data_IF_646837241875
#
_entry.id   IF_646837241875
#
_cell.length_a   1.000
_cell.length_b   1.000
_cell.length_c   1.000
_cell.angle_alpha   90.00
_cell.angle_beta   90.00
_cell.angle_gamma   90.00
#
_symmetry.space_group_name_H-M   'P 1'
#
loop_
_entity.id
_entity.type
_entity.pdbx_description
1 polymer ?
#
# COMPACT_ATOMS: atom_id res chain seq x y z
N UNK A 1 -19.09 12.89 12.59
CA UNK A 1 -17.38 12.75 12.43
C UNK A 1 -17.12 11.66 12.84
N UNK A 2 -17.19 10.50 11.87
CA UNK A 2 -16.99 8.93 12.20
C UNK A 2 -15.23 8.78 11.71
N UNK A 3 -14.75 8.93 12.81
CA UNK A 3 -13.42 8.54 12.33
C UNK A 3 -13.43 6.49 13.23
N UNK A 4 -13.52 5.63 12.42
CA UNK A 4 -13.45 4.02 12.43
C UNK A 4 -12.03 4.04 12.98
N UNK A 5 -11.32 3.43 13.84
CA UNK A 5 -10.40 3.07 13.93
C UNK A 5 -10.23 1.51 13.57
N UNK A 6 -9.14 0.98 13.18
CA UNK A 6 -9.08 -0.42 12.96
C UNK A 6 -8.92 -0.65 11.75
N UNK A 7 -8.27 -0.14 10.71
CA UNK A 7 -8.35 -0.96 9.31
C UNK A 7 -7.21 -0.45 8.90
N UNK A 8 -5.99 -0.91 8.72
CA UNK A 8 -4.90 -0.56 8.20
C UNK A 8 -4.76 0.01 7.07
N UNK A 9 -4.47 1.16 6.55
CA UNK A 9 -4.71 1.80 5.64
C UNK A 9 -3.98 1.23 3.97
N UNK A 10 -4.98 1.17 3.26
CA UNK A 10 -4.63 0.20 2.47
C UNK A 10 -2.60 -0.30 1.67
N UNK A 11 -2.19 1.09 1.80
CA UNK A 11 -0.99 0.97 1.55
C UNK A 11 -0.15 0.11 2.53
N UNK A 12 -0.45 0.12 4.27
CA UNK A 12 0.05 -0.76 5.51
C UNK A 12 0.01 -1.87 5.04
N UNK A 13 -1.03 -2.52 4.40
CA UNK A 13 -1.70 -3.83 4.22
C UNK A 13 -1.19 -4.33 2.96
N UNK A 14 -0.82 -3.42 1.62
CA UNK A 14 0.32 -3.89 0.88
C UNK A 14 1.33 -4.06 0.94
N UNK A 15 1.47 -3.24 1.87
CA UNK A 15 3.30 -3.59 1.91
C UNK A 15 2.87 -4.41 3.07
N UNK A 16 2.77 -4.73 3.98
CA UNK A 16 2.83 -6.20 4.61
C UNK A 16 2.62 -7.82 3.81
N UNK A 17 1.84 -7.41 2.64
CA UNK A 17 1.54 -8.59 1.89
C UNK A 17 3.23 -8.47 0.65
N UNK A 18 3.58 -7.55 0.25
CA UNK A 18 5.12 -7.14 -0.07
C UNK A 18 6.04 -7.82 0.88
N UNK A 19 5.93 -8.35 2.15
CA UNK A 19 6.99 -8.70 3.64
C UNK A 19 7.58 -6.85 3.38
N UNK A 20 7.36 -6.05 3.06
CA UNK A 20 7.42 -4.47 3.56
C UNK A 20 7.14 -3.98 4.84
N UNK A 21 7.92 -3.73 6.05
CA UNK A 21 7.34 -3.53 7.50
C UNK A 21 7.40 -2.06 7.07
N UNK A 22 5.79 -1.72 7.01
CA UNK A 22 5.62 -0.57 6.87
C UNK A 22 6.49 0.82 8.21
N UNK A 23 6.65 0.17 9.11
CA UNK A 23 7.12 0.81 10.12
C UNK A 23 8.20 0.74 9.66
N UNK A 24 9.20 -0.12 9.13
CA UNK A 24 10.80 0.02 9.41
C UNK A 24 10.98 1.10 7.91
N UNK A 25 10.22 1.13 6.53
CA UNK A 25 10.22 1.84 5.71
C UNK A 25 9.67 3.41 6.24
N UNK A 26 8.70 3.71 6.92
CA UNK A 26 8.39 4.76 7.70
C UNK A 26 9.33 6.03 8.74
N UNK A 27 10.49 4.59 9.31
CA UNK A 27 11.61 5.14 9.90
C UNK A 27 12.91 5.61 9.08
N UNK A 28 12.72 4.65 8.01
CA UNK A 28 14.08 4.99 6.88
C UNK A 28 14.07 5.88 5.80
N UNK A 29 12.83 5.96 5.74
CA UNK A 29 12.26 6.31 4.16
C UNK A 29 10.74 7.30 4.88
N UNK A 30 10.85 8.07 5.35
CA UNK A 30 9.15 9.10 5.73
C UNK A 30 8.78 9.31 4.98
N UNK A 31 9.80 10.47 4.07
CA UNK A 31 8.89 11.27 2.33
C UNK A 31 8.48 10.21 1.56
N UNK A 32 9.29 8.77 1.53
CA UNK A 32 8.57 7.94 0.45
C UNK A 32 7.12 7.68 0.91
N UNK A 33 7.44 6.71 2.42
CA UNK A 33 6.13 6.18 2.82
C UNK A 33 4.72 7.32 2.49
N UNK A 34 5.10 8.46 3.17
CA UNK A 34 4.15 9.78 2.86
C UNK A 34 3.24 9.94 2.09
N UNK A 35 4.45 10.08 0.52
CA UNK A 35 4.44 9.95 -0.79
C UNK A 35 3.49 8.87 -1.57
N UNK A 36 4.01 7.54 -1.20
CA UNK A 36 2.83 6.43 -1.48
C UNK A 36 1.67 6.76 -0.91
N UNK A 37 1.55 7.41 1.08
CA UNK A 37 -0.03 7.01 1.34
C UNK A 37 -0.77 8.65 0.66
N UNK A 38 -0.30 9.81 0.16
CA UNK A 38 -0.92 10.79 -0.64
C UNK A 38 -1.65 10.04 -1.94
N UNK A 39 -0.86 9.36 -2.58
CA UNK A 39 -1.05 8.71 -3.69
C UNK A 39 -2.15 7.63 -3.55
N UNK A 40 -2.01 6.46 -2.90
CA UNK A 40 -2.77 5.21 -2.54
C UNK A 40 -4.31 6.00 -2.10
N UNK A 41 -4.36 7.44 -1.09
CA UNK A 41 -5.45 8.11 -0.61
C UNK A 41 -6.33 9.11 -1.91
N UNK A 42 -5.75 8.88 -3.00
CA UNK A 42 -6.32 9.93 -4.01
C UNK A 42 -6.56 9.08 -5.10
N UNK A 43 -5.93 7.40 -4.79
CA UNK A 43 -6.51 6.52 -5.91
C UNK A 43 -7.92 5.89 -5.85
N UNK A 44 -8.32 6.30 -7.48
CA UNK A 44 -9.50 6.21 -7.55
C UNK A 44 -10.19 4.82 -7.17
N UNK A 45 -9.52 3.90 -7.65
CA UNK A 45 -9.70 2.01 -7.17
C UNK A 45 -9.31 2.02 -5.69
N UNK A 46 -8.97 2.62 -4.67
CA UNK A 46 -8.57 1.96 -3.31
C UNK A 46 -9.43 1.52 -2.71
N UNK A 47 -11.11 1.30 -3.02
CA UNK A 47 -12.01 0.39 -3.18
C UNK A 47 -11.69 -1.47 -3.19
N UNK A 48 -11.89 -0.80 -4.69
CA UNK A 48 -11.19 -2.44 -5.19
C UNK A 48 -9.77 -3.07 -4.87
N UNK A 49 -8.64 -2.15 -4.44
CA UNK A 49 -7.39 -2.20 -3.66
C UNK A 49 -7.98 -3.60 -2.53
N UNK A 50 -8.56 -2.56 -1.43
CA UNK A 50 -9.37 -2.99 -0.56
C UNK A 50 -9.60 -4.84 -0.58
N UNK A 51 -10.62 -4.73 -1.24
CA UNK A 51 -11.11 -5.78 -1.50
C UNK A 51 -10.36 -7.19 -2.08
N UNK A 52 -9.81 -6.60 -2.71
CA UNK A 52 -8.52 -7.40 -3.23
C UNK A 52 -7.35 -7.86 -2.24
N UNK A 53 -7.06 -7.23 -1.64
CA UNK A 53 -6.03 -7.23 -0.31
C UNK A 53 -6.99 -8.42 0.84
N UNK A 54 -8.05 -7.84 0.82
CA UNK A 54 -9.12 -9.41 1.88
C UNK A 54 -9.20 -10.53 1.51
N UNK A 55 -8.86 -10.56 0.18
CA UNK A 55 -8.74 -11.85 -0.81
C UNK A 55 -7.79 -12.43 -1.24
N UNK A 56 -6.52 -12.07 -0.39
CA UNK A 56 -4.86 -12.35 -0.72
C UNK A 56 -4.65 -12.18 -1.81
N UNK A 57 -5.60 -11.61 -2.34
CA UNK A 57 -5.03 -11.57 -4.29
C UNK A 57 -4.32 -10.13 -4.82
N UNK A 58 -2.71 -10.81 -4.18
CA UNK A 58 -1.45 -9.55 -4.22
C UNK A 58 -1.41 -9.15 -5.58
N UNK A 59 -1.29 -10.14 -6.20
CA UNK A 59 -0.94 -10.41 -8.20
C UNK A 59 -1.96 -9.39 -8.20
N UNK A 60 -3.30 -9.14 -8.49
CA UNK A 60 -4.33 -8.48 -8.53
C UNK A 60 -4.52 -7.11 -8.02
N UNK A 61 -3.77 -7.07 -6.26
CA UNK A 61 -3.62 -5.70 -6.29
C UNK A 61 -2.92 -4.74 -6.62
N UNK A 62 -1.76 -5.08 -7.08
CA UNK A 62 -0.53 -4.85 -7.96
C UNK A 62 -0.90 -4.65 -9.61
N UNK A 63 -2.04 -4.61 -9.99
CA UNK A 63 -2.30 -4.32 -11.68
C UNK A 63 -2.08 -3.10 -11.93
N UNK A 64 -1.63 -3.02 -13.11
CA UNK A 64 -0.64 -2.29 -14.12
C UNK A 64 -1.99 -0.87 -13.42
N UNK A 65 -2.46 -0.72 -13.08
CA UNK A 65 -3.76 0.67 -12.44
C UNK A 65 -3.38 0.93 -10.87
N UNK A 66 -2.43 0.22 -10.30
CA UNK A 66 -2.09 1.13 -9.26
C UNK A 66 -0.83 2.07 -9.28
N UNK A 67 -1.10 3.05 -8.59
CA UNK A 67 -0.37 4.58 -8.76
C UNK A 67 1.50 3.94 -8.33
N UNK A 68 1.33 2.81 -7.36
CA UNK A 68 2.67 2.93 -6.72
C UNK A 68 3.36 1.68 -7.12
N UNK A 69 2.56 0.72 -8.14
CA UNK A 69 3.17 -0.50 -8.39
C UNK A 69 4.44 -0.30 -8.59
N UNK A 70 4.89 0.23 -9.35
CA UNK A 70 6.76 0.44 -10.12
C UNK A 70 7.94 0.85 -8.81
N UNK A 71 7.11 1.53 -8.10
CA UNK A 71 7.86 2.04 -6.50
C UNK A 71 7.62 0.81 -5.33
N UNK A 72 6.64 0.01 -5.61
CA UNK A 72 6.53 -0.89 -4.40
C UNK A 72 7.32 -2.24 -5.21
N UNK A 73 7.40 -2.61 -6.56
CA UNK A 73 7.79 -3.73 -7.15
C UNK A 73 9.50 -3.55 -7.05
N UNK A 74 10.03 -1.97 -6.71
CA UNK A 74 11.55 -1.66 -6.96
C UNK A 74 11.85 -1.83 -5.41
N UNK A 75 10.90 -1.46 -4.67
CA UNK A 75 11.35 -1.85 -3.01
C UNK A 75 10.97 -3.37 -2.54
N UNK A 76 10.00 -4.23 -3.18
CA UNK A 76 10.07 -5.09 -3.00
C UNK A 76 11.62 -6.37 -3.85
N UNK A 77 11.80 -5.57 -4.47
CA UNK A 77 12.93 -6.36 -5.36
C UNK A 77 14.56 -5.84 -4.88
N UNK A 78 14.46 -4.66 -3.76
CA UNK A 78 15.76 -4.38 -2.91
C UNK A 78 16.16 -4.95 -1.71
N UNK A 79 15.94 -6.85 -1.89
CA UNK A 79 15.92 -7.22 -0.64
C UNK A 79 16.27 -8.53 -0.89
#
# INVERSE_FOLDING_TARGET
MSVTPDTPAPLEATLELLGLPAAELAQSQPQLMQHLGEQCRACPQGQQCVDDLAHDRVDQTLEPFCPNRDTLQTLAQLR
#
